data_IF_407408774460
#
_entry.id   IF_407408774460
#
_cell.length_a   1.000
_cell.length_b   1.000
_cell.length_c   1.000
_cell.angle_alpha   90.00
_cell.angle_beta   90.00
_cell.angle_gamma   90.00
#
_symmetry.space_group_name_H-M   'P 1'
#
loop_
_entity.id
_entity.type
_entity.pdbx_description
1 polymer ?
#
# COMPACT_ATOMS: atom_id res chain seq x y z
N UNK A 1 44.46 -63.36 10.02
CA UNK A 1 43.35 -62.57 10.98
C UNK A 1 43.42 -61.17 10.22
N UNK A 2 42.39 -60.08 9.23
CA UNK A 2 42.32 -58.97 8.59
C UNK A 2 42.22 -57.98 9.73
N UNK A 3 42.82 -57.57 10.04
CA UNK A 3 42.63 -55.98 11.42
C UNK A 3 43.03 -55.23 10.51
N UNK A 4 41.37 -53.98 10.80
CA UNK A 4 41.69 -52.73 10.11
C UNK A 4 41.12 -51.67 11.19
N UNK A 5 41.72 -51.02 11.54
CA UNK A 5 41.23 -49.37 12.28
C UNK A 5 41.27 -47.88 11.31
N UNK A 6 40.61 -47.65 12.30
CA UNK A 6 39.91 -46.01 11.74
C UNK A 6 41.62 -45.25 11.91
N UNK A 7 42.44 -45.02 10.68
CA UNK A 7 43.39 -44.75 10.52
C UNK A 7 42.85 -43.02 9.83
N UNK A 8 43.23 -41.92 10.61
CA UNK A 8 42.86 -40.68 10.47
C UNK A 8 44.27 -39.49 10.17
N UNK A 9 44.73 -39.47 8.71
CA UNK A 9 45.88 -38.77 8.16
C UNK A 9 45.55 -37.06 8.55
N UNK A 10 46.47 -36.58 9.24
CA UNK A 10 46.58 -35.13 8.92
C UNK A 10 46.13 -34.32 7.69
N UNK A 11 46.61 -34.75 6.83
CA UNK A 11 46.77 -34.43 6.05
C UNK A 11 45.37 -34.02 4.97
N UNK A 12 44.34 -34.44 5.59
CA UNK A 12 43.44 -34.80 5.37
C UNK A 12 41.87 -33.28 5.69
N UNK A 13 42.61 -33.53 7.29
CA UNK A 13 41.66 -32.53 8.08
C UNK A 13 42.26 -31.09 8.03
N UNK A 14 43.97 -31.32 8.11
CA UNK A 14 44.33 -29.76 7.88
C UNK A 14 44.82 -29.53 6.89
N UNK A 15 44.92 -28.55 6.28
CA UNK A 15 45.61 -28.14 4.84
C UNK A 15 47.00 -27.96 5.21
N UNK A 16 47.64 -28.46 4.36
CA UNK A 16 49.11 -28.01 4.25
C UNK A 16 49.75 -26.85 3.92
N UNK A 17 48.72 -25.68 3.37
CA UNK A 17 48.78 -24.60 3.00
C UNK A 17 48.27 -23.13 4.23
N UNK A 18 48.66 -22.76 5.12
CA UNK A 18 47.98 -21.57 5.51
C UNK A 18 46.76 -20.56 5.18
N UNK A 19 47.19 -20.51 3.91
CA UNK A 19 46.13 -19.73 3.12
C UNK A 19 44.68 -20.88 2.77
N UNK A 20 44.67 -22.00 2.62
CA UNK A 20 43.62 -22.19 2.70
C UNK A 20 42.88 -22.98 4.10
N UNK A 21 41.27 -23.03 4.15
CA UNK A 21 40.61 -23.68 5.20
C UNK A 21 40.62 -24.75 5.03
N UNK A 22 40.29 -24.85 6.34
CA UNK A 22 40.37 -26.38 6.73
C UNK A 22 38.89 -27.09 6.38
N UNK A 23 39.40 -28.39 6.06
CA UNK A 23 38.23 -29.32 5.45
C UNK A 23 37.26 -29.56 6.64
N UNK A 24 35.65 -29.22 6.41
CA UNK A 24 34.59 -29.61 7.54
C UNK A 24 33.79 -30.93 6.77
N UNK A 25 34.36 -32.34 7.40
CA UNK A 25 33.55 -33.72 6.91
C UNK A 25 32.47 -33.45 7.59
N UNK A 26 31.33 -33.87 6.83
CA UNK A 26 29.91 -33.94 7.18
C UNK A 26 29.32 -35.18 7.46
N UNK A 27 28.94 -35.39 8.57
CA UNK A 27 27.90 -36.62 9.14
C UNK A 27 26.47 -36.39 9.13
N UNK A 28 25.41 -37.01 8.38
CA UNK A 28 24.39 -36.59 8.88
C UNK A 28 23.27 -37.64 9.38
N UNK A 29 24.09 -38.66 10.21
CA UNK A 29 23.19 -39.91 10.91
C UNK A 29 22.48 -39.24 12.40
N UNK A 30 21.58 -39.25 12.84
CA UNK A 30 20.49 -38.03 13.41
C UNK A 30 21.24 -38.86 14.93
N UNK A 31 21.77 -39.69 15.00
CA UNK A 31 22.35 -40.06 16.42
C UNK A 31 23.81 -38.84 16.71
N UNK A 32 24.37 -38.50 16.18
CA UNK A 32 25.21 -37.74 16.04
C UNK A 32 24.69 -36.37 16.11
N UNK A 33 23.18 -36.06 16.22
CA UNK A 33 22.64 -34.20 15.92
C UNK A 33 21.68 -34.81 17.12
N UNK A 34 21.61 -34.93 18.12
CA UNK A 34 20.67 -35.09 19.02
C UNK A 34 19.67 -33.52 18.93
N UNK A 35 18.62 -34.06 19.58
CA UNK A 35 17.76 -32.52 19.92
C UNK A 35 17.42 -31.80 18.59
N UNK A 36 17.25 -32.26 17.59
CA UNK A 36 16.66 -30.95 16.49
C UNK A 36 15.86 -30.32 16.64
N UNK A 37 14.62 -30.84 17.20
CA UNK A 37 13.29 -29.83 17.65
C UNK A 37 13.46 -28.31 17.94
N UNK A 38 14.42 -28.94 19.35
CA UNK A 38 14.93 -28.00 20.35
C UNK A 38 15.83 -27.21 19.94
N UNK A 39 16.68 -27.82 19.19
CA UNK A 39 18.03 -26.81 18.58
C UNK A 39 16.60 -26.03 17.51
N UNK A 40 16.01 -26.20 16.60
CA UNK A 40 15.65 -25.51 15.81
C UNK A 40 14.21 -24.71 16.71
N UNK A 41 13.63 -24.88 17.46
CA UNK A 41 13.23 -23.90 18.12
C UNK A 41 13.77 -22.75 19.10
N UNK A 42 14.99 -23.16 19.41
CA UNK A 42 15.54 -22.37 19.82
C UNK A 42 16.22 -21.33 18.69
N UNK A 43 16.84 -21.68 17.57
CA UNK A 43 17.04 -20.73 16.81
C UNK A 43 15.52 -19.80 16.21
N UNK A 44 14.72 -19.94 16.37
CA UNK A 44 13.28 -19.74 15.65
C UNK A 44 12.90 -18.20 17.07
N UNK A 45 13.29 -18.84 18.09
CA UNK A 45 13.04 -18.15 19.39
C UNK A 45 14.59 -16.80 19.43
N UNK A 46 15.66 -16.74 18.78
CA UNK A 46 16.54 -16.07 18.38
C UNK A 46 16.32 -15.49 17.32
N UNK A 47 16.25 -15.59 16.40
CA UNK A 47 15.52 -15.26 14.69
C UNK A 47 14.50 -14.34 15.15
N UNK A 48 13.25 -14.78 15.87
CA UNK A 48 12.16 -13.54 16.21
C UNK A 48 12.71 -12.36 17.41
N UNK A 49 13.73 -12.41 18.10
CA UNK A 49 14.02 -11.54 19.29
C UNK A 49 15.44 -11.13 18.26
N UNK A 50 15.94 -11.36 17.62
CA UNK A 50 16.88 -10.55 16.47
C UNK A 50 16.25 -9.51 15.34
N UNK A 51 15.04 -10.49 14.32
CA UNK A 51 14.19 -9.46 13.80
C UNK A 51 13.45 -7.96 14.78
N UNK A 52 13.00 -8.24 15.99
CA UNK A 52 12.63 -7.52 17.06
C UNK A 52 13.62 -6.00 17.35
N UNK A 53 14.99 -6.71 17.45
CA UNK A 53 16.07 -5.71 17.53
C UNK A 53 16.44 -5.22 16.40
N UNK A 54 16.49 -5.56 15.23
CA UNK A 54 16.78 -5.13 14.02
C UNK A 54 15.70 -3.92 13.52
N UNK A 55 14.56 -4.08 14.12
CA UNK A 55 13.03 -4.16 13.29
C UNK A 55 13.26 -2.21 13.62
N UNK A 56 13.62 -1.77 12.46
CA UNK A 56 14.16 0.12 12.45
C UNK A 56 13.17 0.89 10.99
N UNK A 57 11.95 0.60 10.84
CA UNK A 57 11.53 0.67 9.49
C UNK A 57 11.78 2.18 9.15
N UNK A 58 11.50 3.04 9.90
CA UNK A 58 11.94 4.87 9.40
C UNK A 58 13.41 4.61 8.26
N UNK A 59 12.98 5.12 7.47
CA UNK A 59 14.19 5.43 6.20
C UNK A 59 14.60 7.01 6.77
N UNK A 60 13.54 7.85 6.69
CA UNK A 60 14.21 9.21 6.58
C UNK A 60 12.64 10.06 5.76
N UNK A 61 12.56 11.62 6.25
CA UNK A 61 11.85 12.56 5.20
C UNK A 61 12.49 12.66 3.53
N UNK A 62 11.58 13.07 2.89
CA UNK A 62 11.83 13.54 1.74
C UNK A 62 11.38 15.25 1.52
N UNK A 63 13.31 15.86 1.59
CA UNK A 63 13.68 16.81 1.70
C UNK A 63 12.78 17.72 2.99
N UNK A 64 12.45 18.70 2.48
CA UNK A 64 11.69 20.05 4.14
C UNK A 64 10.26 19.59 3.66
N UNK A 65 9.59 18.56 3.21
CA UNK A 65 8.00 18.55 2.89
C UNK A 65 7.25 19.57 2.10
N UNK A 66 6.00 19.76 2.85
CA UNK A 66 5.05 20.40 1.81
C UNK A 66 4.60 21.55 3.60
N UNK A 67 4.55 22.84 3.26
CA UNK A 67 4.11 23.88 4.32
C UNK A 67 2.73 23.00 4.90
N UNK A 68 1.90 22.44 3.63
CA UNK A 68 -0.01 22.50 4.79
C UNK A 68 0.53 20.64 4.39
N UNK A 69 -0.68 20.52 5.17
CA UNK A 69 -0.42 19.09 4.89
C UNK A 69 -0.89 18.03 3.49
N UNK A 70 -0.26 17.08 3.51
CA UNK A 70 0.31 16.35 2.01
C UNK A 70 -1.09 15.11 1.91
N UNK A 71 -2.12 15.52 0.60
CA UNK A 71 -3.43 15.13 0.52
C UNK A 71 -3.43 13.97 -0.29
N UNK A 72 -2.83 14.07 -1.52
CA UNK A 72 -2.58 13.08 -2.51
C UNK A 72 -0.44 12.83 -2.98
N UNK A 73 -0.91 11.74 -3.27
CA UNK A 73 0.55 11.28 -3.95
C UNK A 73 0.01 10.25 -4.86
N UNK A 74 1.31 10.53 -6.18
CA UNK A 74 1.12 9.97 -6.76
C UNK A 74 2.56 9.09 -7.55
N UNK A 75 2.94 7.64 -7.16
CA UNK A 75 3.56 6.72 -7.41
C UNK A 75 4.06 7.23 -9.50
N UNK A 76 4.95 7.36 -9.91
CA UNK A 76 5.25 6.77 -11.16
C UNK A 76 5.35 5.27 -10.74
N UNK A 77 4.66 4.58 -12.09
CA UNK A 77 4.61 2.86 -12.21
C UNK A 77 5.68 2.70 -13.17
N UNK A 78 6.56 3.19 -13.65
CA UNK A 78 7.33 2.82 -14.80
C UNK A 78 8.87 3.39 -13.92
N UNK A 79 8.41 4.52 -13.41
CA UNK A 79 10.33 4.63 -12.55
C UNK A 79 9.88 4.37 -11.08
N UNK A 80 10.97 4.03 -10.91
CA UNK A 80 11.51 3.47 -9.33
C UNK A 80 11.54 4.71 -8.58
N UNK A 81 12.32 5.41 -8.73
CA UNK A 81 12.85 7.10 -8.00
C UNK A 81 12.17 7.98 -7.91
N UNK A 82 10.86 8.00 -8.69
CA UNK A 82 10.42 9.12 -8.82
C UNK A 82 9.01 9.36 -8.35
N UNK A 83 8.53 10.21 -7.80
CA UNK A 83 7.08 10.60 -7.22
C UNK A 83 6.47 11.97 -7.45
N UNK A 84 5.29 11.75 -7.29
CA UNK A 84 4.92 13.76 -7.43
C UNK A 84 3.54 13.33 -6.32
N UNK A 85 3.76 14.63 -5.46
CA UNK A 85 2.67 14.86 -4.22
C UNK A 85 2.17 16.14 -4.87
N UNK A 86 0.82 16.36 -3.35
CA UNK A 86 0.41 17.73 -3.68
C UNK A 86 -0.17 18.13 -2.26
N UNK A 87 -0.13 19.30 -1.70
CA UNK A 87 -0.56 19.53 -0.51
C UNK A 87 -1.79 20.39 -0.77
N UNK A 88 -2.78 20.89 0.53
CA UNK A 88 -3.64 21.38 0.95
C UNK A 88 -3.62 23.06 0.58
N UNK A 89 -2.34 23.36 0.03
CA UNK A 89 -1.83 25.11 -0.06
C UNK A 89 -2.26 25.05 -1.70
N UNK A 90 -2.20 24.05 -2.55
CA UNK A 90 -2.10 23.41 -4.01
C UNK A 90 -1.04 23.83 -4.44
N UNK A 91 -0.10 23.36 -4.02
CA UNK A 91 1.15 23.25 -4.28
C UNK A 91 1.54 21.45 -4.74
N UNK A 92 2.41 21.43 -5.88
CA UNK A 92 2.46 20.32 -6.25
C UNK A 92 4.05 20.10 -6.18
N UNK A 93 4.98 18.86 -5.81
CA UNK A 93 6.40 18.83 -6.01
C UNK A 93 6.37 17.58 -6.82
N UNK A 94 7.58 16.97 -7.59
CA UNK A 94 7.75 16.31 -8.18
C UNK A 94 9.12 15.82 -7.58
N UNK A 95 9.38 14.39 -6.56
CA UNK A 95 10.33 14.17 -6.21
C UNK A 95 11.56 13.32 -6.56
N UNK A 96 12.93 13.26 -6.06
CA UNK A 96 13.70 11.95 -6.61
C UNK A 96 13.65 11.64 -5.12
N UNK A 97 13.56 10.41 -5.00
CA UNK A 97 13.72 9.60 -3.85
C UNK A 97 15.33 9.07 -3.57
N UNK A 98 16.26 8.97 -4.71
CA UNK A 98 17.52 8.55 -4.59
C UNK A 98 18.13 9.72 -3.98
N UNK A 99 18.21 11.32 -4.41
CA UNK A 99 18.93 12.09 -3.58
C UNK A 99 17.97 12.75 -2.30
N UNK A 100 16.61 12.26 -2.43
CA UNK A 100 15.36 12.56 -1.35
C UNK A 100 15.27 14.40 -1.50
N UNK A 101 15.60 14.83 -2.82
CA UNK A 101 15.57 16.58 -3.06
C UNK A 101 13.81 16.40 -3.85
N UNK A 102 13.80 17.23 -3.76
CA UNK A 102 12.26 18.14 -4.87
C UNK A 102 13.59 18.28 -6.26
N UNK A 103 12.85 17.56 -7.27
CA UNK A 103 13.39 18.34 -8.47
C UNK A 103 12.36 19.38 -9.26
N UNK A 104 11.10 19.33 -8.95
CA UNK A 104 9.89 20.84 -9.33
C UNK A 104 9.27 20.56 -7.97
N UNK A 105 8.98 22.06 -8.16
CA UNK A 105 7.74 22.54 -7.37
C UNK A 105 7.17 23.56 -7.78
N UNK A 106 5.47 23.38 -7.98
CA UNK A 106 4.82 24.11 -9.20
C UNK A 106 3.43 24.50 -7.87
N UNK A 107 2.94 25.92 -8.03
CA UNK A 107 2.11 26.49 -7.50
C UNK A 107 0.66 25.90 -8.63
N UNK A 108 -0.08 24.59 -8.25
CA UNK A 108 -0.70 24.59 -9.22
C UNK A 108 -2.23 24.79 -9.19
N UNK A 109 -2.47 24.85 -7.73
CA UNK A 109 -4.04 25.47 -7.75
C UNK A 109 -4.12 26.24 -6.62
N UNK A 110 -5.10 27.17 -6.83
CA UNK A 110 -5.23 28.10 -5.81
C UNK A 110 -5.79 27.71 -4.25
N UNK A 111 -6.80 26.48 -4.28
CA UNK A 111 -7.48 25.60 -3.42
C UNK A 111 -6.63 24.04 -3.32
N UNK A 112 -7.00 23.31 -2.14
CA UNK A 112 -6.53 22.17 -2.18
C UNK A 112 -6.39 21.05 -3.61
N UNK A 113 -5.38 20.79 -3.81
CA UNK A 113 -4.71 20.19 -4.48
C UNK A 113 -5.33 18.38 -4.38
N UNK A 114 -6.61 17.73 -4.50
CA UNK A 114 -7.47 16.93 -4.08
C UNK A 114 -6.49 15.21 -5.02
N UNK A 115 -6.41 15.88 -6.26
CA UNK A 115 -6.07 14.43 -7.04
C UNK A 115 -4.92 14.80 -7.95
N UNK A 116 -3.57 14.20 -8.04
CA UNK A 116 -2.66 13.92 -8.22
C UNK A 116 -2.27 12.08 -9.55
N UNK A 117 -2.19 12.28 -10.64
CA UNK A 117 -1.06 11.22 -11.31
C UNK A 117 0.25 11.49 -12.31
N UNK A 118 0.75 10.88 -12.09
CA UNK A 118 1.56 10.49 -13.03
C UNK A 118 1.14 10.19 -14.50
N UNK A 119 1.53 10.52 -15.74
CA UNK A 119 1.26 9.57 -16.67
C UNK A 119 2.12 8.46 -17.30
N UNK A 120 1.71 7.19 -17.90
CA UNK A 120 2.88 5.64 -17.97
C UNK A 120 3.49 6.50 -18.77
N UNK A 121 3.54 7.39 -20.08
CA UNK A 121 4.66 8.07 -20.34
C UNK A 121 5.95 8.58 -19.95
N UNK A 122 5.99 8.67 -18.84
CA UNK A 122 6.91 9.65 -18.09
C UNK A 122 6.84 11.19 -18.40
N UNK A 123 6.42 11.83 -19.26
CA UNK A 123 6.43 12.68 -19.99
C UNK A 123 5.42 13.96 -19.11
N UNK A 124 4.67 13.61 -18.30
CA UNK A 124 3.59 14.40 -18.06
C UNK A 124 2.78 13.96 -16.65
N UNK A 125 2.31 14.83 -15.76
CA UNK A 125 1.73 14.70 -14.67
C UNK A 125 0.31 15.75 -14.69
N UNK A 126 -0.93 15.02 -13.71
CA UNK A 126 -1.76 15.66 -13.76
C UNK A 126 -2.33 16.20 -12.64
N UNK A 127 -2.57 17.07 -12.28
CA UNK A 127 -3.22 17.74 -11.14
C UNK A 127 -4.13 17.85 -11.27
N UNK A 128 -5.27 17.65 -10.32
CA UNK A 128 -6.78 17.99 -10.11
C UNK A 128 -7.15 19.06 -8.58
N UNK A 129 -7.64 20.50 -8.70
CA UNK A 129 -8.14 20.67 -7.59
C UNK A 129 -9.46 21.43 -7.59
N UNK A 130 -9.73 21.53 -6.20
CA UNK A 130 -10.87 22.27 -5.59
C UNK A 130 -11.42 23.67 -6.81
N UNK A 131 -10.61 23.98 -7.38
CA UNK A 131 -10.82 25.10 -8.55
C UNK A 131 -11.89 25.05 -9.44
N UNK A 132 -11.67 23.60 -9.43
CA UNK A 132 -12.96 23.26 -11.43
C UNK A 132 -11.77 22.92 -12.03
N UNK A 133 -10.15 22.73 -11.73
CA UNK A 133 -9.54 22.74 -12.64
C UNK A 133 -8.74 21.76 -13.12
N UNK A 134 -7.78 20.93 -13.77
CA UNK A 134 -6.99 20.08 -14.04
C UNK A 134 -6.19 20.35 -15.08
N UNK A 135 -4.74 20.36 -14.34
CA UNK A 135 -3.32 20.70 -15.16
C UNK A 135 -2.58 20.01 -15.55
N UNK A 136 -2.09 19.70 -16.43
CA UNK A 136 -1.12 18.66 -17.09
C UNK A 136 0.00 19.89 -16.88
N UNK A 137 0.94 19.13 -16.38
CA UNK A 137 2.55 19.39 -16.14
C UNK A 137 3.81 18.80 -17.08
N UNK A 138 4.63 19.55 -17.78
CA UNK A 138 5.76 18.52 -18.27
C UNK A 138 6.99 18.14 -17.26
N UNK A 139 6.76 16.85 -17.81
CA UNK A 139 8.33 16.41 -16.75
C UNK A 139 9.14 16.25 -17.54
N UNK A 140 10.56 16.83 -17.17
CA UNK A 140 11.69 16.34 -18.39
C UNK A 140 12.18 15.21 -17.45
N UNK A 141 12.95 14.00 -18.08
CA UNK A 141 13.17 12.78 -17.80
C UNK A 141 14.78 13.53 -17.91
N UNK A 142 15.47 13.44 -16.75
CA UNK A 142 16.91 13.56 -16.62
C UNK A 142 17.70 12.19 -16.90
N UNK A 143 16.76 11.25 -17.01
CA UNK A 143 17.27 10.09 -17.90
C UNK A 143 17.75 9.75 -19.51
N UNK A 144 17.34 10.89 -19.93
CA UNK A 144 18.06 11.35 -21.30
C UNK A 144 19.44 11.80 -21.38
N UNK A 145 20.19 10.73 -21.03
CA UNK A 145 21.94 10.91 -21.03
C UNK A 145 22.24 10.89 -22.44
N UNK A 146 21.24 10.69 -23.43
CA UNK A 146 21.96 10.54 -25.05
C UNK A 146 21.78 10.78 -25.72
N UNK A 147 20.71 12.13 -25.89
CA UNK A 147 20.27 13.08 -26.74
C UNK A 147 21.12 14.65 -27.16
N UNK A 148 22.39 14.16 -26.23
CA UNK A 148 23.69 15.93 -26.48
C UNK A 148 24.57 15.78 -27.79
N UNK A 149 24.65 14.97 -28.64
CA UNK A 149 25.08 14.15 -29.46
C UNK A 149 24.77 14.77 -30.79
N UNK A 150 24.07 15.67 -31.60
CA UNK A 150 23.87 16.18 -32.44
C UNK A 150 23.38 17.73 -32.51
N UNK A 151 25.22 18.09 -33.08
CA UNK A 151 25.82 19.73 -33.52
C UNK A 151 24.77 19.90 -34.74
N UNK A 152 23.74 20.14 -34.88
CA UNK A 152 23.09 21.29 -35.48
C UNK A 152 21.24 21.11 -35.44
N UNK A 153 21.10 21.60 -34.61
CA UNK A 153 19.78 22.72 -35.02
C UNK A 153 19.87 23.83 -33.70
N UNK A 154 20.41 25.14 -34.48
CA UNK A 154 20.11 26.53 -33.77
C UNK A 154 18.20 26.88 -33.78
N UNK A 155 17.81 26.49 -32.99
CA UNK A 155 16.56 27.11 -32.53
C UNK A 155 16.06 27.67 -31.02
N UNK A 156 16.34 28.45 -30.47
CA UNK A 156 15.72 29.19 -29.49
C UNK A 156 14.30 28.51 -28.74
N UNK A 157 14.46 27.05 -28.57
CA UNK A 157 13.75 26.91 -27.56
C UNK A 157 13.68 26.31 -26.04
N UNK A 158 13.87 27.48 -25.35
CA UNK A 158 13.84 27.47 -23.77
C UNK A 158 13.06 26.12 -23.47
N UNK A 159 13.47 24.98 -23.23
CA UNK A 159 13.20 24.06 -22.53
C UNK A 159 11.47 24.41 -21.72
N UNK A 160 10.15 23.95 -22.18
CA UNK A 160 9.33 24.48 -21.97
C UNK A 160 8.46 23.71 -20.61
N UNK A 161 9.66 23.68 -19.74
CA UNK A 161 9.28 22.72 -18.32
C UNK A 161 8.34 23.76 -17.19
N UNK A 162 6.74 23.06 -17.59
CA UNK A 162 5.97 23.85 -17.22
C UNK A 162 4.51 23.17 -17.42
N UNK A 163 3.24 24.06 -17.29
CA UNK A 163 2.10 23.74 -17.28
C UNK A 163 1.64 23.77 -18.74
N UNK A 164 1.71 22.38 -19.29
CA UNK A 164 1.19 22.52 -21.08
C UNK A 164 -0.30 22.23 -21.34
N UNK A 165 -1.32 22.09 -20.59
CA UNK A 165 -3.09 22.62 -20.86
C UNK A 165 -3.39 22.23 -19.79
N UNK A 166 -4.37 23.35 -19.62
CA UNK A 166 -5.81 23.55 -18.60
C UNK A 166 -6.92 22.78 -19.61
N UNK A 167 -7.92 21.72 -18.56
CA UNK A 167 -8.72 21.46 -18.59
C UNK A 167 -9.75 21.86 -17.67
N UNK A 168 -11.04 22.31 -17.98
CA UNK A 168 -12.51 23.25 -17.20
C UNK A 168 -13.33 22.43 -16.69
N UNK A 169 -13.36 21.63 -15.48
CA UNK A 169 -14.20 21.16 -15.34
C UNK A 169 -15.39 21.75 -14.60
N UNK A 170 -17.01 21.62 -15.14
CA UNK A 170 -18.12 22.52 -14.16
C UNK A 170 -18.15 22.06 -12.83
N UNK A 171 -17.99 21.59 -11.77
CA UNK A 171 -18.00 21.04 -11.04
C UNK A 171 -16.21 20.79 -10.03
N UNK A 172 -16.62 21.08 -8.60
CA UNK A 172 -15.02 21.06 -8.15
C UNK A 172 -15.14 19.49 -8.13
N UNK A 173 -13.49 19.62 -7.93
CA UNK A 173 -13.07 17.87 -8.34
C UNK A 173 -12.46 17.32 -7.07
N UNK A 174 -12.35 16.00 -6.71
CA UNK A 174 -11.95 15.49 -5.49
C UNK A 174 -10.96 14.23 -6.07
N UNK A 175 -11.30 13.62 -6.95
CA UNK A 175 -9.94 13.07 -7.06
C UNK A 175 -10.07 12.27 -8.82
N UNK A 176 -8.71 12.28 -9.30
CA UNK A 176 -8.42 11.39 -10.37
C UNK A 176 -7.28 10.39 -10.84
N UNK A 177 -7.41 9.32 -11.62
CA UNK A 177 -6.70 8.27 -11.92
C UNK A 177 -6.43 8.76 -13.63
N UNK A 178 -5.24 8.01 -14.40
CA UNK A 178 -5.11 8.00 -15.45
C UNK A 178 -5.02 6.37 -15.37
N UNK A 179 -5.42 5.92 -16.95
CA UNK A 179 -5.67 4.60 -17.86
C UNK A 179 -4.21 4.18 -17.87
N UNK A 180 -3.81 2.86 -18.27
CA UNK A 180 -2.57 2.53 -17.48
C UNK A 180 -2.26 2.52 -19.16
N UNK A 181 -2.17 2.27 -20.20
CA UNK A 181 -2.02 2.71 -21.95
C UNK A 181 -2.64 3.79 -22.20
N UNK A 182 -3.71 3.94 -22.79
CA UNK A 182 -4.21 4.96 -23.40
C UNK A 182 -4.02 6.57 -22.71
N UNK A 183 -4.55 7.31 -23.36
CA UNK A 183 -4.33 8.27 -23.23
C UNK A 183 -5.64 9.33 -22.73
N UNK A 184 -6.18 8.65 -21.60
CA UNK A 184 -7.75 8.16 -20.89
C UNK A 184 -7.61 8.58 -19.69
N UNK A 185 -8.08 9.61 -19.50
CA UNK A 185 -8.19 9.17 -17.55
C UNK A 185 -9.31 10.26 -17.07
N UNK A 186 -9.93 9.69 -15.81
CA UNK A 186 -11.30 9.91 -15.31
C UNK A 186 -10.78 10.81 -13.85
N UNK A 187 -11.67 11.51 -13.92
CA UNK A 187 -11.85 12.45 -12.95
C UNK A 187 -13.21 12.32 -12.04
N UNK A 188 -13.43 12.07 -10.60
CA UNK A 188 -14.07 12.26 -10.03
C UNK A 188 -14.66 13.34 -8.67
N UNK A 189 -15.77 14.13 -8.90
CA UNK A 189 -16.50 15.44 -7.98
C UNK A 189 -17.70 14.90 -7.86
N UNK A 190 -18.70 16.07 -8.46
CA UNK A 190 -20.02 15.73 -8.26
C UNK A 190 -20.73 14.74 -9.31
N UNK A 191 -19.64 14.16 -10.34
CA UNK A 191 -20.25 13.23 -11.36
C UNK A 191 -18.48 12.64 -11.45
N UNK A 192 -18.16 11.47 -12.23
CA UNK A 192 -17.29 10.91 -12.93
C UNK A 192 -17.08 10.79 -14.54
N UNK A 193 -16.29 11.65 -14.55
CA UNK A 193 -15.86 12.29 -15.61
C UNK A 193 -15.20 11.36 -16.36
N UNK A 194 -15.23 10.60 -17.88
CA UNK A 194 -14.03 10.50 -18.45
C UNK A 194 -13.40 11.52 -19.40
N UNK A 195 -12.41 11.77 -19.42
CA UNK A 195 -11.41 12.58 -20.28
C UNK A 195 -10.21 11.79 -21.39
N UNK A 196 -9.69 12.18 -22.51
CA UNK A 196 -9.08 12.11 -23.71
C UNK A 196 -8.20 13.71 -23.54
N UNK A 197 -6.77 13.10 -23.02
CA UNK A 197 -5.89 14.38 -22.70
C UNK A 197 -6.00 15.02 -23.95
N UNK A 198 -6.35 14.71 -25.26
CA UNK A 198 -6.30 15.44 -26.48
C UNK A 198 -7.73 16.57 -26.46
N UNK A 199 -8.49 16.10 -26.29
CA UNK A 199 -9.98 17.19 -25.79
C UNK A 199 -10.15 18.19 -24.93
N UNK A 200 -10.19 18.68 -24.96
CA UNK A 200 -10.47 19.69 -23.83
C UNK A 200 -12.46 19.69 -23.36
N UNK A 201 -12.94 19.13 -23.39
CA UNK A 201 -14.30 18.42 -23.11
C UNK A 201 -14.28 16.91 -22.70
N UNK A 202 -15.21 17.04 -22.04
CA UNK A 202 -15.53 15.55 -20.85
C UNK A 202 -15.75 14.54 -22.07
N UNK A 203 -15.43 13.29 -22.37
CA UNK A 203 -15.58 12.48 -23.59
C UNK A 203 -17.02 12.08 -23.44
N UNK A 204 -17.20 11.60 -21.86
CA UNK A 204 -18.48 11.30 -21.29
C UNK A 204 -18.97 11.23 -20.01
N UNK A 205 -20.19 11.54 -19.38
CA UNK A 205 -20.24 11.88 -17.68
C UNK A 205 -20.93 9.96 -17.45
N UNK A 206 -20.27 8.98 -16.59
CA UNK A 206 -20.67 8.01 -15.96
C UNK A 206 -21.03 7.78 -14.97
N UNK A 207 -21.89 9.08 -14.53
CA UNK A 207 -22.60 9.29 -13.17
C UNK A 207 -23.95 8.09 -12.97
N UNK A 208 -23.45 7.18 -12.45
CA UNK A 208 -25.06 6.53 -11.37
C UNK A 208 -26.32 7.73 -11.25
N UNK A 209 -25.78 8.70 -10.84
CA UNK A 209 -26.90 9.23 -9.89
C UNK A 209 -26.11 10.60 -9.84
N UNK A 210 -27.14 11.24 -9.03
CA UNK A 210 -26.83 12.93 -8.15
C UNK A 210 -25.90 12.50 -7.08
N UNK A 211 -25.11 11.64 -7.11
CA UNK A 211 -23.71 11.74 -5.51
C UNK A 211 -22.64 11.80 -6.01
N UNK A 212 -22.23 12.80 -5.39
CA UNK A 212 -20.80 13.08 -5.05
C UNK A 212 -19.75 12.42 -4.80
N UNK A 213 -18.97 12.05 -5.37
CA UNK A 213 -17.52 10.71 -5.89
C UNK A 213 -16.39 11.39 -4.89
N UNK A 214 -15.92 10.84 -4.30
CA UNK A 214 -14.97 11.04 -3.22
C UNK A 214 -13.63 10.69 -4.49
N UNK A 215 -13.29 9.12 -4.18
CA UNK A 215 -12.62 8.63 -4.48
C UNK A 215 -12.47 7.55 -5.88
N UNK A 216 -11.92 7.80 -7.18
CA UNK A 216 -11.79 6.88 -8.39
C UNK A 216 -10.16 6.12 -8.75
N UNK A 217 -10.29 5.05 -8.99
CA UNK A 217 -9.13 3.85 -9.24
C UNK A 217 -9.53 3.05 -9.92
N UNK A 218 -8.62 3.14 -11.45
CA UNK A 218 -8.68 2.22 -12.71
C UNK A 218 -7.95 0.75 -12.00
N UNK A 219 -8.54 0.06 -12.71
CA UNK A 219 -7.79 -1.24 -12.19
C UNK A 219 -6.61 -1.04 -13.51
N UNK A 220 -5.22 -2.10 -12.97
CA UNK A 220 -3.76 -2.24 -13.26
C UNK A 220 -4.14 -3.04 -14.57
N UNK A 221 -4.78 -4.30 -14.57
CA UNK A 221 -4.39 -5.42 -15.20
C UNK A 221 -5.66 -5.41 -16.23
N UNK A 222 -6.78 -4.86 -15.77
CA UNK A 222 -8.06 -4.96 -16.55
C UNK A 222 -8.48 -3.53 -16.44
N UNK A 223 -7.38 -3.18 -17.48
CA UNK A 223 -7.46 -1.55 -17.73
C UNK A 223 -8.80 -0.47 -18.17
N UNK A 224 -9.84 -1.44 -18.82
CA UNK A 224 -11.23 -1.16 -18.95
C UNK A 224 -12.03 -0.72 -17.46
N UNK A 225 -11.70 -1.38 -16.70
CA UNK A 225 -12.58 -1.57 -15.66
C UNK A 225 -12.03 -0.25 -14.56
N UNK A 226 -12.63 0.34 -14.05
CA UNK A 226 -12.34 1.39 -13.28
C UNK A 226 -13.58 1.30 -11.63
N UNK A 227 -13.30 1.81 -10.53
CA UNK A 227 -13.82 1.51 -9.00
C UNK A 227 -13.76 3.18 -8.60
N UNK A 228 -15.25 4.01 -8.05
CA UNK A 228 -15.34 4.91 -7.39
C UNK A 228 -16.35 4.57 -6.19
N UNK A 229 -15.71 5.70 -4.98
CA UNK A 229 -16.44 5.48 -3.90
C UNK A 229 -17.54 6.90 -3.71
N UNK A 230 -18.64 6.68 -3.46
CA UNK A 230 -19.11 7.79 -3.62
C UNK A 230 -19.77 8.53 -1.97
N UNK A 231 -20.21 9.35 -1.70
CA UNK A 231 -19.92 9.71 -0.43
C UNK A 231 -21.58 9.49 0.10
N UNK A 232 -22.37 8.89 -0.57
CA UNK A 232 -23.34 7.59 0.08
C UNK A 232 -23.39 6.75 0.72
N UNK A 233 -22.22 6.32 0.97
CA UNK A 233 -21.47 4.93 1.40
C UNK A 233 -21.63 3.67 0.51
N UNK A 234 -21.52 4.46 -1.05
CA UNK A 234 -21.73 3.65 -2.04
C UNK A 234 -20.44 3.31 -2.99
N UNK A 235 -20.07 2.54 -3.23
CA UNK A 235 -19.13 1.60 -4.31
C UNK A 235 -19.82 1.51 -5.50
N UNK A 236 -19.07 1.46 -6.74
CA UNK A 236 -19.83 1.83 -7.84
C UNK A 236 -18.43 1.05 -8.65
N UNK A 237 -19.04 0.53 -9.39
CA UNK A 237 -17.97 -0.36 -10.45
C UNK A 237 -18.22 0.14 -11.56
N UNK A 238 -17.41 0.77 -13.02
CA UNK A 238 -17.60 1.43 -14.33
C UNK A 238 -16.66 0.40 -15.16
N UNK A 239 -17.72 0.45 -16.46
CA UNK A 239 -16.84 -1.25 -17.57
C UNK A 239 -16.73 0.44 -18.49
N UNK A 240 -15.94 1.15 -19.01
CA UNK A 240 -15.46 1.86 -20.19
C UNK A 240 -15.73 1.45 -21.15
N UNK A 241 -15.99 -0.01 -21.93
CA UNK A 241 -16.07 0.03 -22.94
C UNK A 241 -17.13 -0.32 -23.36
N UNK A 242 -17.91 -0.47 -22.47
CA UNK A 242 -19.52 -0.36 -22.36
C UNK A 242 -19.96 1.34 -21.90
N UNK A 243 -19.21 2.27 -21.97
CA UNK A 243 -19.22 3.02 -21.15
C UNK A 243 -20.72 3.28 -20.26
N UNK A 244 -20.71 2.59 -19.35
CA UNK A 244 -21.62 2.28 -18.47
C UNK A 244 -21.18 1.84 -17.29
N UNK A 245 -22.13 2.68 -15.74
CA UNK A 245 -21.83 1.98 -14.54
C UNK A 245 -22.69 0.43 -14.35
N UNK A 246 -21.44 -0.52 -13.77
CA UNK A 246 -22.34 -1.96 -14.15
C UNK A 246 -22.69 -2.30 -12.76
N UNK A 247 -22.19 -1.75 -11.60
CA UNK A 247 -22.70 -2.28 -10.32
C UNK A 247 -22.34 -1.22 -9.44
N UNK A 248 -23.43 -1.23 -8.11
CA UNK A 248 -23.68 -0.35 -6.74
C UNK A 248 -23.97 -1.16 -6.16
N UNK A 249 -22.42 -1.08 -4.93
CA UNK A 249 -22.94 -1.48 -3.38
C UNK A 249 -23.18 -0.35 -2.53
N UNK A 250 -23.71 -0.55 -1.60
CA UNK A 250 -23.89 0.23 -0.19
C UNK A 250 -23.05 -0.13 1.24
N UNK A 251 -22.23 0.29 1.67
CA UNK A 251 -21.73 -0.20 2.78
C UNK A 251 -22.26 0.54 3.80
N UNK A 252 -21.93 0.03 5.23
CA UNK A 252 -22.13 0.56 6.14
C UNK A 252 -22.07 2.01 6.55
N UNK A 253 -20.22 2.18 6.22
CA UNK A 253 -19.55 3.71 6.44
C UNK A 253 -19.01 3.87 4.69
N UNK A 254 -18.55 4.88 4.75
CA UNK A 254 -18.35 5.85 3.56
C UNK A 254 -17.18 5.30 3.45
N UNK A 255 -16.74 4.68 2.41
CA UNK A 255 -15.15 4.72 1.33
C UNK A 255 -14.42 5.71 1.14
N UNK A 256 -13.17 5.83 1.70
CA UNK A 256 -12.17 7.25 1.38
C UNK A 256 -11.33 6.56 0.26
N UNK A 257 -10.95 5.72 0.17
CA UNK A 257 -10.20 5.47 -0.59
C UNK A 257 -10.36 3.99 -1.25
N UNK A 258 -9.78 3.50 -2.61
CA UNK A 258 -10.10 2.21 -3.04
C UNK A 258 -8.77 1.99 -3.66
N UNK A 259 -7.55 0.83 -3.78
CA UNK A 259 -7.00 0.18 -4.89
C UNK A 259 -6.64 -0.92 -5.60
N UNK A 260 -6.57 -1.09 -6.54
CA UNK A 260 -6.51 -2.25 -7.01
C UNK A 260 -5.67 -3.15 -6.86
N UNK A 261 -5.88 -4.84 -6.28
CA UNK A 261 -4.77 -5.58 -6.42
C UNK A 261 -3.86 -5.66 -8.13
N UNK A 262 -2.36 -5.17 -8.47
CA UNK A 262 -2.01 -5.17 -9.61
C UNK A 262 -1.71 -6.91 -10.35
N UNK A 263 -1.52 -7.87 -9.34
CA UNK A 263 -1.38 -9.14 -9.47
C UNK A 263 -3.11 -9.68 -10.43
N UNK A 264 -3.47 -9.29 -9.15
CA UNK A 264 -5.16 -10.31 -9.84
C UNK A 264 -6.29 -9.06 -9.66
N UNK A 265 -6.87 -9.23 -11.08
CA UNK A 265 -7.67 -8.18 -11.50
C UNK A 265 -8.70 -7.63 -10.78
N UNK A 266 -9.54 -9.01 -10.31
CA UNK A 266 -10.74 -8.92 -9.98
C UNK A 266 -11.04 -8.26 -8.51
N UNK A 267 -9.52 -8.15 -7.92
CA UNK A 267 -9.70 -7.66 -6.39
C UNK A 267 -9.32 -6.60 -6.19
N UNK A 268 -9.79 -5.81 -5.16
CA UNK A 268 -9.77 -4.61 -4.93
C UNK A 268 -9.57 -4.67 -3.22
N UNK A 269 -9.54 -3.24 -2.33
CA UNK A 269 -9.43 -3.47 -1.07
C UNK A 269 -9.96 -1.91 -0.79
N UNK A 270 -10.80 -1.66 -0.31
CA UNK A 270 -11.24 -0.74 0.29
C UNK A 270 -10.94 0.19 1.60
N UNK A 271 -10.53 1.41 1.55
CA UNK A 271 -10.34 2.23 3.35
C UNK A 271 -11.48 2.72 3.59
N UNK A 272 -12.29 2.36 4.69
CA UNK A 272 -13.59 2.49 5.47
C UNK A 272 -13.55 3.60 7.03
N UNK A 273 -14.39 4.16 6.47
CA UNK A 273 -14.68 4.98 8.08
C UNK A 273 -14.95 4.61 8.92
N UNK A 274 -15.53 2.96 8.66
CA UNK A 274 -15.53 2.15 10.14
C UNK A 274 -13.93 1.30 10.71
N UNK A 275 -13.12 2.47 10.30
CA UNK A 275 -11.86 2.02 11.28
C UNK A 275 -11.66 0.78 10.45
N UNK A 276 -12.05 -0.19 9.55
CA UNK A 276 -11.62 -1.32 9.09
C UNK A 276 -10.96 -1.09 7.40
N UNK A 277 -10.37 -1.89 6.74
CA UNK A 277 -10.47 -1.94 5.22
C UNK A 277 -10.96 -3.47 4.67
N UNK A 278 -11.64 -3.07 3.42
CA UNK A 278 -12.46 -4.45 3.11
C UNK A 278 -11.65 -4.80 1.75
N UNK A 279 -11.13 -6.48 1.21
CA UNK A 279 -11.12 -6.95 0.56
C UNK A 279 -12.51 -7.54 -0.40
N UNK A 280 -12.55 -7.50 -1.86
CA UNK A 280 -14.00 -7.14 -2.34
C UNK A 280 -13.27 -7.84 -3.82
N UNK A 281 -13.99 -8.95 -4.55
CA UNK A 281 -13.99 -9.48 -5.36
C UNK A 281 -15.12 -8.75 -6.09
N UNK A 282 -14.54 -8.39 -7.52
CA UNK A 282 -15.52 -7.64 -8.34
C UNK A 282 -16.90 -8.34 -9.04
N UNK A 283 -16.74 -9.84 -8.99
CA UNK A 283 -17.58 -10.53 -9.30
C UNK A 283 -18.74 -10.98 -8.63
N UNK A 284 -17.69 -11.15 -7.00
CA UNK A 284 -18.79 -11.34 -5.81
C UNK A 284 -18.61 -10.33 -4.65
N UNK A 285 -19.81 -9.58 -4.71
CA UNK A 285 -19.90 -8.56 -3.90
C UNK A 285 -20.85 -8.63 -3.09
N UNK A 286 -21.53 -9.52 -2.29
CA UNK A 286 -22.28 -10.16 -1.19
C UNK A 286 -21.66 -9.96 -0.06
N UNK A 287 -20.36 -10.31 0.07
CA UNK A 287 -19.64 -10.47 1.57
C UNK A 287 -18.20 -10.07 0.81
N UNK A 288 -17.48 -9.59 1.94
CA UNK A 288 -15.58 -9.17 1.59
C UNK A 288 -14.96 -10.22 1.96
N UNK A 289 -14.25 -11.03 0.78
CA UNK A 289 -13.40 -11.76 1.11
C UNK A 289 -12.45 -11.55 2.06
N UNK A 290 -11.95 -10.46 2.44
CA UNK A 290 -11.45 -10.41 4.06
C UNK A 290 -11.89 -8.98 4.52
N UNK A 291 -11.50 -9.11 5.61
CA UNK A 291 -11.42 -7.62 6.82
C UNK A 291 -10.61 -7.44 7.47
N UNK A 292 -9.63 -6.22 7.15
CA UNK A 292 -8.45 -6.05 7.62
C UNK A 292 -8.81 -4.97 8.82
N UNK A 293 -9.00 -5.60 10.48
CA UNK A 293 -9.00 -4.95 11.76
C UNK A 293 -7.56 -4.96 12.53
N UNK A 294 -7.84 -3.17 12.67
CA UNK A 294 -6.64 -3.05 13.77
C UNK A 294 -6.46 -1.70 13.95
N UNK A 295 -7.44 -0.66 13.09
CA UNK A 295 -7.31 0.68 13.22
C UNK A 295 -8.58 0.94 14.39
N UNK A 296 -7.63 2.02 15.42
CA UNK A 296 -9.26 2.73 15.93
C UNK A 296 -9.68 3.60 15.61
N UNK A 297 -9.23 4.83 14.30
CA UNK A 297 -10.00 5.56 13.87
C UNK A 297 -10.10 5.21 12.29
N UNK A 298 -10.56 5.97 11.70
CA UNK A 298 -11.12 5.75 9.75
C UNK A 298 -9.73 6.09 9.41
N UNK A 299 -9.79 4.90 8.39
CA UNK A 299 -9.21 4.71 7.13
C UNK A 299 -9.22 5.32 6.28
N UNK A 300 -8.00 6.18 6.32
CA UNK A 300 -8.10 6.95 4.95
C UNK A 300 -7.82 6.87 3.79
N UNK A 301 -6.66 5.98 3.42
CA UNK A 301 -6.01 5.19 2.02
C UNK A 301 -5.80 4.07 2.23
N UNK A 302 -5.52 3.49 1.29
CA UNK A 302 -5.00 1.75 1.24
C UNK A 302 -4.42 1.95 -0.23
N UNK A 303 -2.93 1.44 -0.08
CA UNK A 303 -2.42 0.72 -1.27
C UNK A 303 -2.03 -0.60 -0.90
N UNK A 304 -1.94 -1.06 -2.70
CA UNK A 304 -1.69 -2.77 -2.69
C UNK A 304 -0.33 -2.79 -3.13
N UNK A 305 1.01 -4.02 -2.42
CA UNK A 305 1.85 -3.91 -2.69
C UNK A 305 2.12 -4.49 -4.11
N UNK A 306 2.97 -3.71 -5.20
CA UNK A 306 2.89 -4.62 -6.43
C UNK A 306 3.08 -5.96 -6.28
N UNK A 307 3.43 -6.66 -5.53
CA UNK A 307 3.28 -8.22 -6.21
C UNK A 307 2.20 -8.98 -5.34
N UNK A 308 1.08 -7.78 -4.97
CA UNK A 308 -0.21 -8.24 -4.81
C UNK A 308 -0.48 -8.67 -3.14
N UNK A 309 0.56 -8.79 -2.61
CA UNK A 309 0.17 -9.76 -0.97
C UNK A 309 0.15 -9.23 -0.23
N UNK A 310 0.42 -8.05 -0.24
CA UNK A 310 0.41 -7.05 0.99
C UNK A 310 -0.27 -5.89 0.34
N UNK A 311 -0.75 -5.14 1.66
CA UNK A 311 -0.96 -3.78 1.60
C UNK A 311 -1.06 -3.27 2.82
N UNK A 312 -0.50 -1.87 2.59
CA UNK A 312 -0.36 -0.95 3.73
C UNK A 312 -2.18 -0.18 3.46
N UNK A 313 -2.37 0.64 5.01
CA UNK A 313 -3.64 1.47 5.18
C UNK A 313 -2.97 2.21 6.40
N UNK A 314 -3.04 4.00 5.71
CA UNK A 314 -2.86 4.56 6.41
C UNK A 314 -4.39 5.42 7.39
N UNK A 315 -4.07 5.62 8.42
CA UNK A 315 -5.22 6.15 9.31
C UNK A 315 -5.11 7.29 9.76
N UNK A 316 -6.12 7.84 10.01
CA UNK A 316 -6.44 8.93 10.57
C UNK A 316 -6.47 9.08 12.28
N UNK A 317 -6.02 7.45 12.86
CA UNK A 317 -5.50 7.63 13.78
C UNK A 317 -3.58 7.83 14.44
N UNK A 318 -3.09 8.12 13.17
CA UNK A 318 -1.74 8.49 13.49
C UNK A 318 -0.65 7.36 13.38
N UNK A 319 -1.55 6.12 12.86
CA UNK A 319 -0.85 5.34 12.66
C UNK A 319 -0.44 4.63 10.32
N UNK A 320 0.38 3.78 10.60
CA UNK A 320 0.74 3.15 9.63
C UNK A 320 0.33 1.82 9.91
N UNK A 321 -0.44 1.00 9.10
CA UNK A 321 -0.83 -0.72 9.10
C UNK A 321 -0.36 -1.34 7.86
N UNK A 322 0.38 -2.47 8.30
CA UNK A 322 0.93 -3.56 7.13
C UNK A 322 -0.26 -4.51 7.44
N UNK A 323 -0.72 -5.13 6.06
CA UNK A 323 -1.67 -6.34 6.97
C UNK A 323 -1.15 -7.16 5.39
N UNK A 324 -0.91 -8.01 5.47
CA UNK A 324 -1.00 -9.63 4.55
C UNK A 324 -2.32 -9.60 4.06
N UNK A 325 -2.46 -9.94 2.93
CA UNK A 325 -3.96 -10.02 1.96
C UNK A 325 -4.81 -11.03 2.98
N UNK A 326 -4.17 -12.52 3.12
CA UNK A 326 -4.83 -12.75 3.31
C UNK A 326 -4.88 -13.02 5.07
N UNK A 327 -4.47 -12.66 5.99
CA UNK A 327 -4.31 -12.36 7.52
C UNK A 327 -5.19 -10.68 7.60
N UNK A 328 -6.42 -11.40 8.35
CA UNK A 328 -6.95 -10.25 8.79
C UNK A 328 -6.75 -8.73 9.85
N UNK A 329 -5.66 -9.46 10.20
CA UNK A 329 -4.49 -8.21 11.16
C UNK A 329 -3.38 -7.90 10.79
N UNK A 330 -2.96 -6.60 11.66
CA UNK A 330 -1.86 -6.09 10.92
C UNK A 330 -0.54 -6.79 11.77
N UNK A 331 0.34 -7.04 10.80
CA UNK A 331 1.64 -7.82 10.68
C UNK A 331 2.54 -6.61 10.66
N UNK A 332 2.37 -5.30 10.97
CA UNK A 332 3.33 -4.05 11.79
C UNK A 332 2.61 -3.16 11.70
N UNK A 333 2.57 -1.71 12.69
CA UNK A 333 2.10 -1.07 13.16
C UNK A 333 3.68 0.12 13.05
N UNK A 334 3.24 1.15 12.24
CA UNK A 334 4.57 2.19 12.34
C UNK A 334 3.49 3.32 12.82
N UNK A 335 4.63 3.74 13.64
CA UNK A 335 3.83 5.39 14.44
C UNK A 335 5.25 6.05 14.47
N UNK A 336 5.20 7.61 14.68
CA UNK A 336 5.85 8.29 15.08
C UNK A 336 5.41 9.57 15.67
N UNK A 337 6.37 9.80 17.12
CA UNK A 337 5.39 11.47 17.99
C UNK A 337 4.97 12.28 17.01
N UNK A 338 6.29 12.60 15.82
CA UNK A 338 6.05 14.04 14.63
C UNK A 338 5.06 13.98 13.80
N UNK A 339 4.56 12.28 13.76
CA UNK A 339 3.40 12.42 12.38
C UNK A 339 1.82 12.67 13.08
N UNK A 340 1.57 13.24 12.05
CA UNK A 340 0.20 13.86 12.40
C UNK A 340 -0.67 12.84 12.23
N UNK A 341 -2.12 13.01 11.38
CA UNK A 341 -3.06 12.19 10.60
C UNK A 341 -2.18 11.71 9.18
N UNK A 342 -2.22 10.43 8.50
CA UNK A 342 -1.78 9.88 7.84
C UNK A 342 -3.07 9.98 6.64
N UNK A 343 -2.89 10.85 5.77
CA UNK A 343 -4.12 10.99 4.69
C UNK A 343 -4.18 10.40 3.39
N UNK A 344 -2.34 9.73 3.26
CA UNK A 344 -2.06 9.19 1.84
C UNK A 344 -1.05 7.96 2.17
N UNK A 345 -1.13 7.40 1.82
CA UNK A 345 -0.24 5.69 1.61
C UNK A 345 -0.17 5.14 0.46
N UNK A 346 1.30 5.15 0.14
CA UNK A 346 1.14 4.42 -1.14
C UNK A 346 2.61 3.12 -1.24
N UNK A 347 2.46 2.02 -1.27
CA UNK A 347 4.24 1.12 -1.40
C UNK A 347 4.80 2.32 -2.67
N UNK A 348 6.51 1.65 -2.31
CA UNK A 348 7.45 1.71 -3.60
C UNK A 348 6.92 0.34 -5.02
N UNK A 349 7.19 1.17 -6.12
CA UNK A 349 7.02 0.08 -7.05
C UNK A 349 8.27 -1.42 -6.99
N UNK A 350 8.84 -1.49 -6.07
CA UNK A 350 10.03 -2.10 -5.56
C UNK A 350 9.26 -2.62 -4.33
N UNK A 351 8.22 -2.60 -3.95
CA UNK A 351 7.34 -3.21 -3.03
C UNK A 351 8.55 -3.39 -1.18
N UNK A 352 9.37 -2.54 -1.37
CA UNK A 352 10.27 -2.72 -0.16
C UNK A 352 10.48 -1.42 0.85
N UNK A 353 9.32 -0.25 0.46
CA UNK A 353 9.18 0.79 0.81
C UNK A 353 8.16 1.32 0.82
N UNK A 354 8.02 2.03 1.48
CA UNK A 354 6.34 2.61 1.43
C UNK A 354 6.36 4.31 2.34
N UNK A 355 5.79 4.98 0.59
CA UNK A 355 5.57 6.59 1.53
C UNK A 355 4.08 6.79 2.05
N UNK A 356 4.15 7.84 3.30
CA UNK A 356 3.45 8.32 3.90
C UNK A 356 3.30 9.88 3.61
N UNK A 357 1.98 10.16 3.42
CA UNK A 357 1.87 11.64 3.21
C UNK A 357 1.16 12.03 4.52
N UNK A 358 1.60 12.78 5.19
CA UNK A 358 0.92 13.14 6.64
C UNK A 358 -0.01 14.76 6.52
N UNK A 359 -0.37 14.95 7.53
CA UNK A 359 -1.38 16.58 7.96
C UNK A 359 -0.09 17.43 8.37
N UNK A 360 1.12 17.03 8.69
CA UNK A 360 2.08 17.98 9.11
C UNK A 360 3.12 17.87 8.24
N UNK A 361 2.25 18.04 6.86
CA UNK A 361 3.14 18.61 5.26
C UNK A 361 4.66 17.53 5.26
N UNK A 362 4.37 16.80 5.71
CA UNK A 362 5.99 16.30 5.56
C UNK A 362 5.98 14.16 4.77
N UNK A 363 6.69 14.31 4.12
CA UNK A 363 6.81 13.06 3.45
C UNK A 363 7.83 11.84 3.80
N UNK A 364 7.05 10.75 4.52
CA UNK A 364 8.09 10.27 5.18
C UNK A 364 8.52 8.43 4.21
N UNK A 365 9.49 7.96 4.59
CA UNK A 365 9.69 6.57 3.93
C UNK A 365 9.66 5.61 4.86
N UNK A 366 9.55 4.55 4.79
CA UNK A 366 9.22 3.32 5.88
C UNK A 366 9.71 2.38 4.96
N UNK A 367 10.40 1.29 5.77
CA UNK A 367 10.63 -0.43 4.74
C UNK A 367 9.47 -1.37 5.26
N UNK A 368 8.99 -1.99 4.30
CA UNK A 368 7.56 -2.50 4.29
C UNK A 368 8.33 -3.99 5.16
N UNK A 369 9.62 -4.59 5.02
CA UNK A 369 10.01 -5.38 6.11
C UNK A 369 11.16 -4.78 6.97
N UNK A 370 10.69 -4.18 8.10
CA UNK A 370 11.26 -3.59 9.71
C UNK A 370 12.76 -3.98 9.63
N UNK A 371 13.18 -5.08 9.83
CA UNK A 371 14.01 -5.67 9.62
C UNK A 371 14.73 -6.01 8.70
N UNK A 372 14.39 -5.90 7.44
CA UNK A 372 15.05 -6.16 6.51
C UNK A 372 16.00 -5.09 6.04
N UNK A 373 17.56 -4.89 5.50
CA UNK A 373 18.36 -4.10 5.14
C UNK A 373 18.40 -4.02 3.19
N UNK A 374 18.35 -2.88 3.23
CA UNK A 374 18.83 -3.07 1.63
C UNK A 374 19.72 -3.08 1.33
N UNK A 375 20.81 -3.47 0.16
CA UNK A 375 21.87 -4.40 -0.74
C UNK A 375 21.87 -5.45 -0.71
N UNK A 376 23.09 -5.80 -1.63
CA UNK A 376 23.34 -7.36 -2.29
C UNK A 376 23.43 -8.20 -0.77
N UNK A 377 23.10 -9.52 -0.78
CA UNK A 377 23.43 -9.94 0.42
C UNK A 377 24.17 -11.32 0.00
N UNK A 378 25.61 -11.56 0.72
CA UNK A 378 26.11 -12.98 0.06
C UNK A 378 25.61 -13.98 0.26
N UNK A 379 25.47 -14.96 -0.41
CA UNK A 379 24.78 -16.51 -0.37
C UNK A 379 24.60 -17.20 0.99
N UNK A 380 25.80 -17.23 1.57
CA UNK A 380 25.82 -17.58 3.28
C UNK A 380 24.59 -16.67 3.85
N UNK A 381 24.55 -15.65 3.92
CA UNK A 381 23.46 -14.63 4.64
C UNK A 381 22.13 -14.62 4.10
N UNK A 382 22.17 -14.45 2.96
CA UNK A 382 20.81 -15.11 2.22
C UNK A 382 20.35 -16.41 3.13
N UNK A 383 21.03 -17.26 2.84
CA UNK A 383 20.58 -18.27 2.74
C UNK A 383 20.01 -18.69 4.51
N UNK A 384 21.11 -18.28 5.07
CA UNK A 384 20.52 -17.80 6.45
C UNK A 384 19.22 -17.41 6.84
N UNK A 385 19.01 -15.93 6.52
CA UNK A 385 17.53 -15.17 6.42
C UNK A 385 16.37 -15.98 5.98
N UNK A 386 16.59 -17.01 5.03
CA UNK A 386 15.46 -17.44 4.41
C UNK A 386 14.85 -18.80 5.52
N UNK A 387 16.37 -19.35 5.66
CA UNK A 387 15.84 -20.66 6.70
C UNK A 387 15.39 -20.24 7.95
N UNK A 388 15.64 -18.52 8.67
CA UNK A 388 15.58 -18.04 10.10
C UNK A 388 14.13 -17.54 9.65
N UNK A 389 13.81 -17.22 8.60
CA UNK A 389 12.40 -17.22 7.66
C UNK A 389 11.22 -18.09 7.96
N UNK A 390 12.18 -19.25 7.34
CA UNK A 390 11.20 -20.56 7.26
C UNK A 390 10.71 -21.29 9.21
N UNK A 391 11.70 -21.09 9.92
CA UNK A 391 12.11 -21.57 11.10
C UNK A 391 10.58 -20.82 11.75
N UNK A 392 10.64 -19.29 11.97
CA UNK A 392 9.72 -18.66 12.34
C UNK A 392 7.86 -19.00 11.96
N UNK A 393 8.12 -19.24 10.81
CA UNK A 393 6.67 -19.68 10.48
C UNK A 393 6.73 -21.36 10.69
N UNK A 394 7.24 -21.84 10.81
CA UNK A 394 7.33 -23.81 11.09
C UNK A 394 7.14 -23.53 12.64
N UNK A 395 7.79 -22.41 13.90
CA UNK A 395 7.39 -22.21 15.32
C UNK A 395 6.44 -21.08 15.53
N UNK A 396 5.59 -20.44 14.49
CA UNK A 396 4.89 -19.46 14.39
C UNK A 396 3.88 -19.47 16.31
N UNK A 397 3.03 -20.64 15.95
CA UNK A 397 2.50 -21.07 16.92
C UNK A 397 2.84 -20.86 18.51
N UNK A 398 3.87 -21.59 18.83
CA UNK A 398 4.44 -21.39 19.97
C UNK A 398 4.66 -20.26 20.91
N UNK A 399 3.92 -20.30 22.12
CA UNK A 399 3.47 -19.06 23.06
C UNK A 399 4.83 -17.96 23.12
N UNK A 400 5.85 -18.72 23.65
CA UNK A 400 6.88 -17.35 23.47
C UNK A 400 7.37 -16.42 22.21
N UNK A 401 7.54 -17.58 21.02
CA UNK A 401 7.83 -16.69 19.75
C UNK A 401 7.08 -16.05 19.41
N UNK A 402 5.08 -16.48 19.18
CA UNK A 402 4.50 -15.68 18.96
C UNK A 402 3.90 -14.55 19.80
N UNK A 403 3.94 -14.86 21.13
CA UNK A 403 4.37 -13.70 22.21
C UNK A 403 5.31 -11.81 21.74
N UNK A 404 6.38 -12.70 21.20
CA UNK A 404 7.63 -12.00 20.97
C UNK A 404 7.32 -11.43 19.32
N UNK A 405 6.77 -12.36 18.83
CA UNK A 405 6.46 -12.18 17.00
C UNK A 405 5.21 -10.72 17.30
N UNK A 406 4.52 -10.82 17.96
CA UNK A 406 3.48 -9.53 18.16
C UNK A 406 3.77 -8.57 19.11
N UNK A 407 4.21 -8.53 20.06
CA UNK A 407 4.53 -7.37 20.71
C UNK A 407 5.42 -6.25 19.86
N UNK A 408 4.06 -5.11 19.95
CA UNK A 408 4.86 -3.85 19.03
C UNK A 408 3.93 -2.92 19.90
N UNK A 409 5.52 -1.95 20.32
CA UNK A 409 5.14 -0.72 21.05
C UNK A 409 4.16 0.19 20.82
N UNK A 410 3.40 0.81 21.31
CA UNK A 410 2.01 1.60 20.54
C UNK A 410 1.97 2.71 21.47
N UNK A 411 1.47 3.83 20.86
CA UNK A 411 1.51 5.13 21.47
C UNK A 411 0.14 4.90 22.74
N UNK A 412 1.11 5.39 23.89
CA UNK A 412 -0.40 5.12 25.38
C UNK A 412 -2.18 5.55 24.34
N UNK A 413 -2.25 6.40 23.90
CA UNK A 413 -3.79 7.09 23.36
C UNK A 413 -4.19 6.05 22.85
N UNK A 414 -3.61 5.02 21.70
CA UNK A 414 -3.73 4.30 20.80
C UNK A 414 -4.17 3.19 21.32
N UNK A 415 -3.19 2.44 22.44
CA UNK A 415 -3.30 1.34 22.72
C UNK A 415 -4.54 1.25 24.02
N UNK A 416 -5.06 2.30 24.41
CA UNK A 416 -5.73 2.82 25.65
C UNK A 416 -7.16 2.70 24.62
N UNK A 417 -7.29 3.33 23.49
CA UNK A 417 -8.50 3.87 22.69
C UNK A 417 -8.56 2.03 22.16
N UNK A 418 -7.64 1.83 21.50
CA UNK A 418 -7.84 0.30 20.74
C UNK A 418 -8.43 -1.01 22.21
N UNK A 419 -8.28 -0.72 23.75
CA UNK A 419 -8.62 -1.62 24.78
C UNK A 419 -10.10 -1.31 24.82
N UNK A 420 -10.64 0.21 24.60
CA UNK A 420 -12.02 0.51 24.88
C UNK A 420 -12.45 -0.19 23.83
N UNK A 421 -12.11 0.08 22.35
CA UNK A 421 -12.68 -0.72 21.47
C UNK A 421 -12.73 -2.02 21.31
N UNK A 422 -12.01 -2.97 21.72
CA UNK A 422 -12.43 -4.05 22.11
C UNK A 422 -13.43 -4.32 22.85
N UNK A 423 -13.46 -3.84 24.43
CA UNK A 423 -14.38 -4.02 25.23
C UNK A 423 -15.92 -3.26 24.48
N UNK A 424 -16.21 -2.47 23.72
CA UNK A 424 -16.95 -2.51 23.10
C UNK A 424 -17.90 -3.43 22.51
N UNK A 425 -16.71 -4.13 21.34
CA UNK A 425 -17.24 -4.79 20.42
C UNK A 425 -17.19 -6.14 21.47
N UNK A 426 -16.92 -6.53 22.41
CA UNK A 426 -17.41 -7.39 23.14
C UNK A 426 -18.52 -7.64 23.74
N UNK A 427 -18.88 -6.65 24.22
CA UNK A 427 -19.67 -5.63 24.58
C UNK A 427 -21.27 -5.53 23.83
N UNK A 428 -21.09 -5.64 22.56
CA UNK A 428 -21.97 -5.69 21.30
C UNK A 428 -22.05 -7.03 21.38
N UNK A 429 -21.25 -8.11 21.25
CA UNK A 429 -21.04 -9.66 20.48
C UNK A 429 -21.56 -10.13 21.55
N UNK A 430 -21.75 -10.16 22.74
CA UNK A 430 -22.48 -10.47 23.83
C UNK A 430 -23.99 -10.33 24.26
N UNK A 431 -24.11 -8.91 23.91
CA UNK A 431 -25.50 -7.99 23.45
C UNK A 431 -26.09 -9.35 22.10
N UNK A 432 -25.50 -8.76 21.10
CA UNK A 432 -26.38 -9.71 20.04
C UNK A 432 -26.42 -10.98 20.45
N UNK A 433 -25.22 -12.02 20.86
CA UNK A 433 -25.45 -13.66 21.56
C UNK A 433 -26.97 -13.29 22.59
N UNK A 434 -26.80 -12.74 23.37
CA UNK A 434 -28.41 -12.80 24.15
C UNK A 434 -29.50 -12.29 23.67
N UNK A 435 -29.17 -11.45 22.80
CA UNK A 435 -30.97 -11.27 22.06
C UNK A 435 -30.96 -12.26 21.00
N UNK A 436 -30.03 -12.98 20.33
CA UNK A 436 -30.45 -14.34 19.88
C UNK A 436 -30.89 -15.36 20.76
N UNK A 437 -30.10 -15.71 21.82
CA UNK A 437 -30.32 -16.49 22.80
C UNK A 437 -32.22 -16.54 23.14
N UNK A 438 -32.67 -15.13 23.57
CA UNK A 438 -33.61 -15.09 23.80
C UNK A 438 -35.07 -14.48 22.92
N UNK A 439 -34.50 -14.74 21.34
CA UNK A 439 -35.58 -14.68 20.80
C UNK A 439 -36.08 -15.54 20.35
N UNK A 440 -36.92 -16.26 19.87
CA UNK A 440 -37.22 -17.34 18.86
C UNK A 440 -36.84 -17.60 17.83
N UNK A 441 -36.33 -18.99 18.08
CA UNK A 441 -35.71 -19.59 17.06
C UNK A 441 -35.59 -19.17 15.32
N UNK A 442 -34.86 -18.16 14.91
CA UNK A 442 -34.60 -17.73 13.39
C UNK A 442 -34.82 -16.64 13.48
N UNK A 443 -35.28 -15.61 14.64
CA UNK A 443 -35.77 -13.97 14.38
C UNK A 443 -34.65 -13.82 14.50
N UNK A 444 -33.62 -13.73 14.63
CA UNK A 444 -32.08 -13.09 14.52
C UNK A 444 -31.09 -13.84 14.18
N UNK A 445 -30.98 -13.83 12.74
CA UNK A 445 -30.10 -14.69 12.13
C UNK A 445 -28.31 -14.39 12.55
N UNK A 446 -27.71 -15.19 12.73
CA UNK A 446 -25.60 -14.89 12.74
C UNK A 446 -25.79 -14.27 10.97
N UNK A 447 -25.22 -13.18 11.39
CA UNK A 447 -24.45 -12.47 9.92
C UNK A 447 -22.88 -12.64 10.26
N UNK A 448 -22.54 -13.35 9.41
CA UNK A 448 -20.78 -13.67 9.29
C UNK A 448 -20.59 -12.17 9.02
N UNK A 449 -19.49 -11.86 9.99
CA UNK A 449 -18.48 -11.01 9.82
C UNK A 449 -18.25 -10.18 8.29
N UNK A 450 -17.95 -11.28 7.61
CA UNK A 450 -18.04 -10.41 6.13
C UNK A 450 -18.49 -9.93 5.75
N UNK A 451 -19.94 -10.07 5.73
CA UNK A 451 -20.94 -9.47 4.87
C UNK A 451 -21.59 -8.33 5.98
N UNK A 452 -21.36 -8.15 7.07
CA UNK A 452 -21.64 -6.94 7.76
C UNK A 452 -21.39 -5.76 7.38
N UNK A 453 -20.57 -5.86 6.13
CA UNK A 453 -19.96 -4.07 5.80
C UNK A 453 -20.93 -4.20 4.62
N UNK A 454 -22.10 -4.96 3.81
CA UNK A 454 -22.37 -4.68 2.57
C UNK A 454 -23.91 -4.48 3.39
N UNK A 455 -24.85 -3.30 3.09
CA UNK A 455 -26.35 -3.28 3.03
C UNK A 455 -27.14 -3.57 2.61
N UNK A 456 -26.46 -3.12 0.85
CA UNK A 456 -27.52 -3.32 0.01
C UNK A 456 -26.91 -3.15 -1.55
N UNK A 457 -27.29 -3.72 -2.62
CA UNK A 457 -26.62 -3.74 -3.72
C UNK A 457 -28.17 -3.67 -4.73
N UNK A 458 -27.22 -2.67 -5.91
CA UNK A 458 -28.10 -2.60 -7.36
C UNK A 458 -27.43 -3.12 -8.26
N UNK A 459 -27.50 -3.98 -9.41
CA UNK A 459 -26.98 -4.19 -9.84
C UNK A 459 -27.72 -4.10 -11.47
N UNK A 460 -27.27 -3.13 -12.17
CA UNK A 460 -27.93 -2.47 -13.59
C UNK A 460 -27.76 -4.22 -14.53
N UNK A 461 -28.99 -5.14 -15.24
CA UNK A 461 -28.55 -5.63 -16.08
C UNK A 461 -28.15 -5.19 -17.68
#
# INVERSE_FOLDING_TARGET
MKIKTISRSSDAYVPVSNARESALPRNLNPELHPFERAREYTRALNATKLERVFAQPFVGTLGDGHRDGVYALAKNFSSVNKIATASGDGVIKYWDITSREETYSYKAHYGMCSGLVVTPNQKSMLSCGVDKTIKMWQISNDSEYNQNYDYSSSSTDTSTTGLMKTFLADFSLMSLDHHQSDDIFVTAGAEVNLWDINRNKPLSNLSWGADNITSVKFNKTETSVFASAGSDNSLILYDIRTNSPTQKIRTSMRTNAISWNPMEAYIFATANEDQNSYLWDMRYMEKSLNVFKGHVNAVMDVDFSPTGKEIVTGSYDKTLRLFSTDKGHSRDVYHTKRMQRIFITKFSVDSKYIFSGSDDGNLRIWRSKANERSGPKSARKRAKEEYDEKLKERYADMPEVRRIARHRHLPGYIKHASEIKAEEIQSIKYREENRRNHSKAGAVPYVQERSKPVVGRVHKQ
#
